data_IF_004284559857
#
_entry.id   IF_004284559857
#
_cell.length_a   1.000
_cell.length_b   1.000
_cell.length_c   1.000
_cell.angle_alpha   90.00
_cell.angle_beta   90.00
_cell.angle_gamma   90.00
#
_symmetry.space_group_name_H-M   'P 1'
#
loop_
_entity.id
_entity.type
_entity.pdbx_description
1 polymer ?
#
# COMPACT_ATOMS: atom_id res chain seq x y z
N UNK A 1 3.00 7.25 8.40
CA UNK A 1 3.75 5.90 7.78
C UNK A 1 2.63 5.24 6.69
N UNK A 2 3.42 5.11 4.99
CA UNK A 2 3.00 4.41 4.19
C UNK A 2 3.43 3.05 3.56
N UNK A 3 2.70 2.08 2.99
CA UNK A 3 2.92 1.17 2.55
C UNK A 3 2.83 0.80 1.18
N UNK A 4 4.11 0.42 0.26
CA UNK A 4 3.89 0.49 -1.04
C UNK A 4 4.34 -0.92 -0.83
N UNK A 5 4.13 -1.29 -2.42
CA UNK A 5 3.90 -2.60 -2.67
C UNK A 5 4.15 -2.65 -4.49
N UNK A 6 5.38 -3.76 -4.97
CA UNK A 6 5.25 -3.52 -6.12
C UNK A 6 4.41 -3.92 -6.98
N UNK A 7 3.26 -4.44 -7.12
CA UNK A 7 2.49 -5.02 -7.90
C UNK A 7 1.27 -4.53 -7.08
N UNK A 8 0.11 -4.70 -8.57
CA UNK A 8 -1.41 -4.96 -7.55
C UNK A 8 -1.64 -6.53 -7.97
N UNK A 9 -1.31 -7.23 -8.20
CA UNK A 9 -1.18 -8.44 -8.05
C UNK A 9 -0.47 -9.24 -6.69
N UNK A 10 -0.15 -8.90 -6.63
CA UNK A 10 0.34 -8.81 -4.75
C UNK A 10 -0.24 -8.35 -4.13
N UNK A 11 -0.68 -7.43 -3.87
CA UNK A 11 -2.01 -6.88 -3.62
C UNK A 11 -3.60 -7.58 -3.26
N UNK A 12 -3.92 -8.31 -4.27
CA UNK A 12 -4.57 -8.96 -4.75
C UNK A 12 -4.55 -10.52 -4.09
N UNK A 13 -3.64 -11.50 -4.21
CA UNK A 13 -2.92 -12.45 -3.68
C UNK A 13 -3.29 -12.45 -2.02
N UNK A 14 -2.39 -11.51 -1.54
CA UNK A 14 -2.90 -11.14 0.14
C UNK A 14 -4.27 -11.30 0.21
N UNK A 15 -5.27 -10.28 -0.55
CA UNK A 15 -6.65 -9.88 -0.26
C UNK A 15 -7.11 -11.45 -0.36
N UNK A 16 -6.90 -12.11 -1.35
CA UNK A 16 -7.06 -13.38 -1.37
C UNK A 16 -6.73 -14.42 -0.09
N UNK A 17 -5.41 -14.25 0.32
CA UNK A 17 -5.10 -14.92 1.38
C UNK A 17 -5.92 -14.73 2.65
N UNK A 18 -6.10 -13.17 3.30
CA UNK A 18 -6.59 -13.03 4.20
C UNK A 18 -8.31 -13.30 4.08
N UNK A 19 -9.10 -13.41 3.20
CA UNK A 19 -10.22 -13.80 2.88
C UNK A 19 -10.79 -15.18 2.89
N UNK A 20 -9.94 -15.98 2.88
CA UNK A 20 -9.64 -17.55 2.80
C UNK A 20 -9.17 -17.84 4.53
N UNK A 21 -9.19 -16.72 5.54
CA UNK A 21 -9.07 -17.04 6.74
C UNK A 21 -9.64 -15.86 7.55
N UNK A 22 -10.90 -15.78 6.81
CA UNK A 22 -11.90 -15.12 7.32
C UNK A 22 -12.01 -13.55 7.29
N UNK A 23 -11.07 -12.96 6.75
CA UNK A 23 -11.28 -11.52 6.13
C UNK A 23 -12.05 -11.02 5.45
N UNK A 24 -12.13 -10.01 5.68
CA UNK A 24 -13.10 -9.10 4.68
C UNK A 24 -12.63 -8.49 3.05
N UNK A 25 -13.48 -9.09 2.35
CA UNK A 25 -13.11 -8.86 1.01
C UNK A 25 -13.68 -7.58 0.12
N UNK A 26 -12.27 -7.06 -0.83
CA UNK A 26 -12.71 -6.06 -1.39
C UNK A 26 -12.32 -6.36 -2.70
N UNK A 27 -13.37 -5.22 -3.39
CA UNK A 27 -13.68 -5.43 -4.65
C UNK A 27 -12.50 -5.74 -5.70
N UNK A 28 -12.11 -6.82 -6.77
CA UNK A 28 -10.69 -6.19 -7.38
C UNK A 28 -10.81 -4.85 -8.10
N UNK A 29 -12.37 -4.54 -8.40
CA UNK A 29 -12.02 -3.20 -9.26
C UNK A 29 -11.47 -2.15 -8.60
N UNK A 30 -11.87 -2.17 -7.16
CA UNK A 30 -11.48 -1.02 -5.80
C UNK A 30 -9.89 -1.04 -5.91
N UNK A 31 -9.32 -2.07 -5.95
CA UNK A 31 -8.07 -2.67 -5.21
C UNK A 31 -7.35 -1.76 -6.80
N UNK A 32 -7.59 -1.91 -7.85
CA UNK A 32 -7.05 -1.79 -9.38
C UNK A 32 -7.04 -0.50 -9.10
N UNK A 33 -8.17 0.36 -8.98
CA UNK A 33 -8.25 1.73 -9.04
C UNK A 33 -7.41 2.34 -7.94
N UNK A 34 -7.01 2.15 -6.41
CA UNK A 34 -6.82 2.92 -5.85
C UNK A 34 -5.40 2.52 -5.69
N UNK A 35 -4.92 1.40 -6.28
CA UNK A 35 -3.78 1.27 -6.59
C UNK A 35 -2.91 1.73 -7.32
N UNK A 36 -3.40 2.54 -8.43
CA UNK A 36 -2.68 3.01 -9.87
C UNK A 36 -2.76 4.48 -9.02
N UNK A 37 -3.56 4.84 -8.27
CA UNK A 37 -3.35 6.81 -8.12
C UNK A 37 -2.61 6.27 -6.31
N UNK A 38 -2.06 5.74 -5.89
CA UNK A 38 -2.05 5.77 -4.46
C UNK A 38 -0.79 6.62 -4.29
N UNK A 39 0.17 5.87 -4.97
CA UNK A 39 1.58 6.30 -4.70
C UNK A 39 1.87 7.56 -5.55
N UNK A 40 1.13 8.20 -6.48
CA UNK A 40 0.84 9.60 -6.86
C UNK A 40 0.14 10.17 -5.97
N UNK A 41 -0.70 10.12 -5.40
CA UNK A 41 -1.01 10.72 -4.13
C UNK A 41 -0.57 11.14 -3.00
N UNK A 42 0.44 9.99 -2.42
CA UNK A 42 1.29 10.20 -1.54
C UNK A 42 2.21 10.96 -1.98
N UNK A 43 3.05 10.79 -2.97
CA UNK A 43 4.11 12.17 -3.42
C UNK A 43 3.69 13.28 -3.40
N UNK A 44 2.29 13.56 -4.04
CA UNK A 44 2.00 15.26 -4.40
C UNK A 44 0.90 15.87 -3.41
N UNK A 45 0.43 14.55 -2.56
CA UNK A 45 -1.04 14.97 -1.47
C UNK A 45 -0.75 14.81 0.19
N UNK A 46 0.14 13.62 -0.07
CA UNK A 46 -0.20 13.07 1.26
C UNK A 46 1.12 13.06 2.49
N UNK A 47 2.36 13.28 1.59
CA UNK A 47 4.21 13.78 2.25
C UNK A 47 4.25 14.88 2.57
N UNK A 48 3.27 15.71 2.02
CA UNK A 48 3.10 17.48 2.30
C UNK A 48 1.98 17.62 3.35
N UNK A 49 1.44 16.86 3.70
CA UNK A 49 0.35 17.17 5.04
C UNK A 49 0.85 16.29 6.22
N UNK A 50 2.00 15.36 6.07
CA UNK A 50 2.18 15.32 7.46
C UNK A 50 3.92 15.88 8.10
N UNK A 51 3.37 16.34 9.44
CA UNK A 51 4.67 16.50 10.41
C UNK A 51 5.99 15.46 10.11
N UNK A 52 5.69 14.10 9.97
CA UNK A 52 6.81 13.23 9.59
C UNK A 52 5.93 11.99 8.58
N UNK A 53 6.66 11.65 8.17
CA UNK A 53 6.15 10.48 6.68
C UNK A 53 7.31 9.41 6.36
N UNK A 54 6.87 8.31 6.49
CA UNK A 54 7.84 7.46 6.37
C UNK A 54 7.40 6.28 5.28
N UNK A 55 8.20 5.75 4.51
CA UNK A 55 7.80 4.78 3.14
C UNK A 55 8.33 3.62 3.02
N UNK A 56 7.38 2.70 3.47
CA UNK A 56 8.40 1.27 3.27
C UNK A 56 7.75 0.62 2.52
N UNK A 57 8.58 -0.31 1.93
CA UNK A 57 8.86 -1.58 1.12
C UNK A 57 7.66 -2.45 1.89
N UNK A 58 6.44 -2.82 1.43
CA UNK A 58 5.91 -3.97 2.38
C UNK A 58 5.53 -5.03 1.28
N UNK A 59 7.01 -5.65 0.56
CA UNK A 59 6.73 -6.49 -0.55
C UNK A 59 6.90 -8.10 0.56
N UNK A 60 8.11 -8.12 0.77
CA UNK A 60 8.12 -8.81 1.89
C UNK A 60 7.89 -9.05 3.29
N UNK A 61 8.12 -10.03 3.91
CA UNK A 61 7.34 -10.37 5.06
C UNK A 61 7.57 -9.35 6.63
N UNK A 62 8.67 -9.15 6.57
CA UNK A 62 9.28 -8.14 7.41
C UNK A 62 9.38 -6.49 6.41
N UNK A 63 8.84 -5.65 6.55
CA UNK A 63 8.93 -4.41 5.74
C UNK A 63 10.23 -3.22 6.06
N UNK A 64 10.80 -3.02 4.63
CA UNK A 64 12.01 -2.42 4.32
C UNK A 64 11.58 -0.73 4.57
N UNK A 65 12.08 -0.10 5.62
CA UNK A 65 12.40 1.48 5.13
C UNK A 65 12.87 1.83 4.18
N UNK A 66 12.16 2.78 2.91
CA UNK A 66 12.60 3.05 1.55
C UNK A 66 13.05 4.48 1.90
N UNK A 67 12.08 5.57 2.18
CA UNK A 67 12.80 6.62 2.43
C UNK A 67 11.59 7.37 4.04
N UNK A 68 12.53 8.27 4.20
CA UNK A 68 11.21 8.57 5.53
C UNK A 68 11.78 10.57 5.35
N UNK A 69 10.87 11.69 5.53
CA UNK A 69 10.74 12.34 5.66
C UNK A 69 10.37 13.09 6.91
N UNK A 70 10.43 14.42 6.76
CA UNK A 70 9.56 15.61 8.06
C UNK A 70 8.29 15.87 7.95
#
# INVERSE_FOLDING_TARGET
MFLSLPSVALALQRIAVRVRQGGHEVLRADVVRRFRRRLKNFQMLYQDLADKWYLYDNSEPVPRLQEEGP
#
